data_IF_366585395206
#
_entry.id   IF_366585395206
#
_cell.length_a   1.000
_cell.length_b   1.000
_cell.length_c   1.000
_cell.angle_alpha   90.00
_cell.angle_beta   90.00
_cell.angle_gamma   90.00
#
_symmetry.space_group_name_H-M   'P 1'
#
loop_
_entity.id
_entity.type
_entity.pdbx_description
1 polymer ?
#
# COMPACT_ATOMS: atom_id res chain seq x y z
N UNK A 1 3.28 -13.74 -6.46
CA UNK A 1 4.51 -13.48 -6.83
C UNK A 1 4.79 -12.87 -8.48
N UNK A 2 4.27 -13.60 -9.36
CA UNK A 2 4.48 -13.28 -10.86
C UNK A 2 3.61 -12.24 -11.14
N UNK A 3 2.72 -11.59 -10.72
CA UNK A 3 1.65 -10.53 -11.35
C UNK A 3 2.51 -8.82 -11.38
N UNK A 4 3.02 -8.47 -9.43
CA UNK A 4 3.60 -7.02 -9.51
C UNK A 4 5.02 -7.19 -10.35
N UNK A 5 5.72 -8.01 -10.71
CA UNK A 5 7.23 -8.26 -11.43
C UNK A 5 6.91 -7.81 -12.93
N UNK A 6 5.72 -8.32 -13.24
CA UNK A 6 5.16 -8.29 -14.95
C UNK A 6 4.46 -6.82 -15.58
N UNK A 7 3.74 -6.48 -14.13
CA UNK A 7 2.89 -5.39 -14.17
C UNK A 7 4.05 -3.96 -14.00
N UNK A 8 5.08 -4.01 -13.38
CA UNK A 8 6.19 -3.16 -13.37
C UNK A 8 6.76 -3.17 -14.63
N UNK A 9 7.25 -4.42 -15.63
CA UNK A 9 7.96 -4.42 -16.27
C UNK A 9 6.81 -3.85 -17.77
N UNK A 10 5.67 -3.91 -17.81
CA UNK A 10 4.78 -3.40 -18.67
C UNK A 10 4.75 -1.59 -18.47
N UNK A 11 4.96 -1.22 -17.30
CA UNK A 11 5.28 0.16 -17.22
C UNK A 11 6.37 0.42 -17.90
N UNK A 12 7.30 0.02 -17.22
CA UNK A 12 8.41 0.45 -17.51
C UNK A 12 8.47 0.57 -19.47
N UNK A 13 8.06 -0.81 -20.07
CA UNK A 13 8.12 -0.95 -21.34
C UNK A 13 6.96 -0.11 -22.11
N UNK A 14 6.41 0.00 -21.69
CA UNK A 14 5.14 1.63 -21.68
C UNK A 14 5.70 2.98 -21.54
N UNK A 15 6.68 3.28 -20.59
CA UNK A 15 7.90 4.28 -20.56
C UNK A 15 8.64 4.15 -21.91
N UNK A 16 9.49 3.19 -22.04
CA UNK A 16 10.40 2.94 -23.43
C UNK A 16 9.46 3.56 -24.52
N UNK A 17 8.55 3.40 -24.83
CA UNK A 17 8.03 2.85 -26.20
C UNK A 17 7.14 4.33 -26.33
N UNK A 18 6.85 5.28 -25.08
CA UNK A 18 6.39 6.53 -24.90
C UNK A 18 7.11 7.49 -24.82
N UNK A 19 8.15 7.52 -25.07
CA UNK A 19 9.11 8.60 -25.43
C UNK A 19 9.23 9.04 -26.77
N UNK A 20 8.88 10.30 -26.16
CA UNK A 20 9.16 11.12 -28.30
C UNK A 20 10.33 12.13 -27.66
N UNK A 21 10.59 12.36 -29.05
CA UNK A 21 11.61 13.49 -29.69
C UNK A 21 11.19 14.26 -29.29
N UNK A 22 11.92 15.97 -29.15
CA UNK A 22 11.41 17.25 -28.94
C UNK A 22 11.71 18.06 -30.04
N UNK A 23 12.03 17.86 -30.84
CA UNK A 23 12.58 18.22 -31.85
C UNK A 23 13.70 19.33 -32.12
N UNK A 24 14.17 19.03 -31.17
CA UNK A 24 15.58 20.52 -30.80
C UNK A 24 16.94 19.32 -30.17
N UNK A 25 16.88 18.40 -30.05
CA UNK A 25 18.00 17.30 -30.07
C UNK A 25 17.58 17.19 -28.44
N UNK A 26 16.18 16.65 -28.10
CA UNK A 26 16.23 16.07 -26.42
C UNK A 26 14.80 15.32 -26.61
N UNK A 27 14.83 14.62 -25.43
CA UNK A 27 13.79 13.40 -25.45
C UNK A 27 13.16 13.15 -24.60
N UNK A 28 12.31 12.91 -24.09
CA UNK A 28 11.24 12.94 -23.44
C UNK A 28 9.78 12.69 -22.97
N UNK A 29 9.24 12.67 -22.16
CA UNK A 29 7.85 12.96 -22.14
C UNK A 29 6.43 13.95 -21.88
N UNK A 30 5.18 13.79 -23.16
CA UNK A 30 4.62 14.78 -22.40
C UNK A 30 3.52 13.78 -21.34
N UNK A 31 2.28 14.92 -21.16
CA UNK A 31 1.42 14.34 -20.20
C UNK A 31 0.71 13.39 -20.82
N UNK A 32 -0.01 13.46 -21.76
CA UNK A 32 -0.35 12.35 -22.70
C UNK A 32 0.46 11.77 -24.35
N UNK A 33 0.31 10.87 -24.84
CA UNK A 33 1.32 11.20 -25.75
C UNK A 33 1.08 11.91 -27.07
N UNK A 34 -0.30 12.84 -27.11
CA UNK A 34 -0.56 13.89 -28.07
C UNK A 34 0.40 15.12 -27.68
N UNK A 35 0.63 15.25 -26.38
CA UNK A 35 1.39 16.25 -25.57
C UNK A 35 2.49 16.88 -25.93
N UNK A 36 3.56 17.52 -26.43
CA UNK A 36 4.92 17.18 -26.40
C UNK A 36 5.41 16.99 -25.24
N UNK A 37 7.10 16.27 -25.17
CA UNK A 37 7.52 16.12 -24.39
C UNK A 37 8.04 17.59 -23.66
N UNK A 38 7.92 17.72 -22.07
CA UNK A 38 8.36 18.80 -21.07
C UNK A 38 9.84 18.65 -20.12
N UNK A 39 10.42 18.78 -19.43
CA UNK A 39 11.14 18.83 -18.41
C UNK A 39 10.50 18.26 -17.67
N UNK A 40 9.57 19.11 -16.68
CA UNK A 40 9.08 18.46 -15.32
C UNK A 40 8.41 16.69 -16.10
N UNK A 41 7.40 16.37 -16.67
CA UNK A 41 7.02 15.11 -16.98
C UNK A 41 8.25 14.18 -16.79
N UNK A 42 9.29 14.39 -17.89
CA UNK A 42 10.19 13.98 -18.13
C UNK A 42 11.42 13.50 -17.12
N UNK A 43 11.16 14.48 -15.87
CA UNK A 43 12.18 14.69 -15.04
C UNK A 43 11.21 13.51 -13.62
N UNK A 44 10.10 13.52 -13.28
CA UNK A 44 9.21 12.58 -13.49
C UNK A 44 9.72 11.25 -13.79
N UNK A 45 9.32 10.65 -14.96
CA UNK A 45 9.56 9.64 -15.66
C UNK A 45 10.96 8.95 -15.47
N UNK A 46 12.39 9.92 -15.33
CA UNK A 46 13.34 9.33 -15.28
C UNK A 46 13.86 9.64 -13.47
N UNK A 47 13.12 10.04 -12.44
CA UNK A 47 12.95 9.52 -11.29
C UNK A 47 12.41 8.11 -11.17
N UNK A 48 11.53 7.85 -11.83
CA UNK A 48 10.77 6.64 -11.60
C UNK A 48 11.18 5.51 -11.87
N UNK A 49 11.72 5.42 -13.26
CA UNK A 49 12.64 4.53 -13.83
C UNK A 49 13.85 4.08 -12.97
N UNK A 50 14.82 5.50 -12.39
CA UNK A 50 15.58 5.00 -11.64
C UNK A 50 15.64 4.32 -10.27
N UNK A 51 14.52 4.89 -9.77
CA UNK A 51 13.51 4.41 -8.89
C UNK A 51 13.95 2.70 -8.86
N UNK A 52 13.00 2.08 -10.03
CA UNK A 52 12.87 0.81 -10.51
C UNK A 52 13.90 0.43 -10.80
N UNK A 53 15.21 0.36 -10.92
CA UNK A 53 15.94 0.08 -10.92
C UNK A 53 16.15 -0.44 -12.78
N UNK A 54 16.10 0.55 -13.61
CA UNK A 54 15.62 0.72 -15.43
C UNK A 54 16.82 1.55 -15.57
N UNK A 55 16.90 1.36 -16.90
CA UNK A 55 17.95 2.27 -17.38
C UNK A 55 17.27 3.70 -18.27
N UNK A 56 16.99 4.58 -18.43
CA UNK A 56 16.69 5.79 -18.97
C UNK A 56 17.06 5.99 -20.13
N UNK A 57 16.09 5.56 -21.58
CA UNK A 57 15.84 5.77 -22.62
C UNK A 57 16.62 6.65 -23.72
N UNK A 58 17.43 6.55 -24.04
CA UNK A 58 18.01 8.05 -24.80
C UNK A 58 18.62 9.31 -23.83
N UNK A 59 19.17 8.57 -22.69
CA UNK A 59 19.82 9.35 -21.63
C UNK A 59 20.08 10.82 -21.81
N UNK A 60 21.37 10.84 -23.08
CA UNK A 60 21.81 12.59 -23.26
C UNK A 60 21.02 13.06 -23.88
N UNK A 61 19.66 12.96 -24.65
CA UNK A 61 18.52 13.25 -24.73
C UNK A 61 17.32 14.21 -24.22
N UNK A 62 17.34 13.08 -23.21
CA UNK A 62 16.90 13.47 -22.01
C UNK A 62 17.25 14.32 -20.87
N UNK A 63 19.07 14.06 -20.88
CA UNK A 63 19.51 15.38 -20.00
C UNK A 63 19.49 16.91 -20.69
N UNK A 64 19.51 16.80 -21.72
CA UNK A 64 19.36 17.66 -22.61
C UNK A 64 18.27 18.69 -22.61
N UNK A 65 16.62 17.93 -22.21
CA UNK A 65 15.60 18.39 -22.25
C UNK A 65 15.65 19.10 -20.79
N UNK A 66 15.93 17.75 -19.85
CA UNK A 66 15.33 18.81 -18.58
C UNK A 66 16.04 19.49 -17.93
N UNK A 67 17.36 19.55 -18.49
CA UNK A 67 18.11 21.46 -18.01
C UNK A 67 17.30 22.71 -18.55
N UNK A 68 16.67 22.34 -19.60
CA UNK A 68 15.68 23.17 -20.26
C UNK A 68 14.64 24.11 -19.63
N UNK A 69 15.09 25.46 -19.57
CA UNK A 69 13.68 26.12 -18.86
C UNK A 69 12.84 26.66 -19.64
N UNK A 70 12.98 26.77 -21.01
CA UNK A 70 11.59 27.02 -21.98
C UNK A 70 11.16 26.03 -22.77
N UNK A 71 10.37 25.83 -23.23
CA UNK A 71 9.94 24.22 -24.34
C UNK A 71 9.35 25.61 -25.24
N UNK A 72 9.33 25.31 -26.87
CA UNK A 72 8.71 26.06 -27.72
C UNK A 72 7.56 24.79 -28.10
N UNK A 73 6.52 25.33 -28.31
CA UNK A 73 5.27 24.54 -28.78
C UNK A 73 4.50 25.40 -29.66
N UNK A 74 3.55 24.74 -29.98
CA UNK A 74 2.75 25.32 -31.62
C UNK A 74 2.09 26.67 -30.59
N UNK A 75 1.63 26.25 -29.54
CA UNK A 75 0.77 27.64 -29.36
C UNK A 75 1.70 28.61 -28.22
N UNK A 76 3.02 28.58 -28.36
CA UNK A 76 3.94 29.10 -27.64
C UNK A 76 4.71 28.73 -26.50
N UNK A 77 5.73 29.55 -25.79
CA UNK A 77 7.15 29.27 -25.11
C UNK A 77 6.04 28.92 -23.90
N UNK A 78 6.80 27.75 -23.13
CA UNK A 78 6.24 27.02 -22.21
C UNK A 78 7.37 26.92 -20.90
N UNK A 79 7.54 27.60 -20.32
CA UNK A 79 8.09 28.17 -19.26
C UNK A 79 8.35 26.87 -17.90
N UNK A 80 9.09 26.13 -17.87
CA UNK A 80 9.47 25.11 -16.36
C UNK A 80 10.00 25.87 -15.32
N UNK A 81 10.25 26.93 -14.62
CA UNK A 81 10.33 27.75 -13.38
C UNK A 81 10.28 27.79 -12.41
N UNK A 82 8.92 26.94 -11.79
CA UNK A 82 8.17 26.67 -10.72
C UNK A 82 8.76 26.26 -9.45
N UNK A 83 8.75 26.21 -8.29
CA UNK A 83 9.04 25.23 -7.42
C UNK A 83 9.19 23.62 -7.98
N UNK A 84 7.94 23.55 -8.24
CA UNK A 84 8.41 22.21 -8.52
C UNK A 84 9.01 21.55 -9.73
N UNK A 85 9.10 22.52 -10.86
CA UNK A 85 9.48 22.04 -11.97
C UNK A 85 11.33 22.18 -11.49
N UNK A 86 11.58 22.71 -11.01
CA UNK A 86 13.04 23.08 -10.16
C UNK A 86 13.58 21.72 -9.70
N UNK A 87 12.15 21.52 -8.55
CA UNK A 87 12.25 20.85 -7.28
C UNK A 87 12.69 19.24 -8.54
N UNK A 88 11.89 18.56 -9.59
CA UNK A 88 11.88 17.79 -10.54
C UNK A 88 13.25 17.56 -11.19
N UNK A 89 13.72 18.33 -11.31
CA UNK A 89 14.70 18.98 -12.23
C UNK A 89 16.22 18.35 -11.53
N UNK A 90 15.93 19.10 -10.16
CA UNK A 90 17.61 18.64 -9.70
C UNK A 90 17.40 17.60 -9.32
N UNK A 91 16.07 16.36 -9.21
CA UNK A 91 16.02 14.75 -8.84
C UNK A 91 16.59 14.41 -9.82
N UNK A 92 15.75 14.69 -11.39
CA UNK A 92 16.58 13.84 -12.64
C UNK A 92 17.52 14.41 -12.68
N UNK A 93 18.10 15.34 -12.75
CA UNK A 93 19.82 15.51 -12.75
C UNK A 93 20.75 14.16 -12.17
N UNK A 94 20.45 14.31 -10.72
CA UNK A 94 20.90 13.55 -9.62
C UNK A 94 21.03 12.47 -10.30
N UNK A 95 19.89 11.27 -10.53
CA UNK A 95 19.11 10.55 -11.39
C UNK A 95 20.11 9.89 -12.99
N UNK A 96 20.45 11.17 -13.36
CA UNK A 96 21.27 10.84 -14.59
C UNK A 96 22.59 11.42 -14.50
N UNK A 97 23.14 10.94 -13.48
CA UNK A 97 24.34 11.45 -12.91
C UNK A 97 25.14 12.59 -13.39
N UNK A 98 24.61 13.40 -13.00
CA UNK A 98 25.17 14.85 -13.26
C UNK A 98 25.38 15.10 -12.05
N UNK A 99 27.15 15.69 -11.90
CA UNK A 99 27.93 16.25 -10.37
C UNK A 99 26.87 17.35 -10.18
N UNK A 100 26.79 17.41 -8.16
CA UNK A 100 26.46 18.44 -8.00
C UNK A 100 27.03 19.65 -8.15
N UNK A 101 27.71 19.68 -8.36
CA UNK A 101 28.60 20.64 -8.44
C UNK A 101 27.90 21.57 -9.88
N UNK A 102 27.66 20.92 -11.29
CA UNK A 102 27.29 21.33 -12.12
C UNK A 102 26.89 22.65 -12.50
N UNK A 103 26.97 23.68 -12.89
CA UNK A 103 26.39 25.30 -13.65
C UNK A 103 25.12 25.16 -13.31
N UNK A 104 24.63 23.61 -13.84
CA UNK A 104 22.79 24.17 -14.11
C UNK A 104 22.29 23.12 -12.32
N UNK A 105 22.69 22.23 -12.23
CA UNK A 105 22.41 21.89 -10.60
C UNK A 105 22.47 23.72 -9.49
N UNK A 106 23.42 23.82 -9.82
CA UNK A 106 23.96 25.20 -9.01
C UNK A 106 23.26 26.40 -9.14
N UNK A 107 22.50 26.50 -10.83
CA UNK A 107 22.15 27.61 -11.14
C UNK A 107 20.22 27.46 -10.38
N UNK A 108 19.99 25.56 -10.95
CA UNK A 108 18.24 25.36 -10.15
C UNK A 108 18.22 25.67 -8.65
N UNK A 109 19.34 25.09 -8.09
CA UNK A 109 19.37 25.47 -6.58
C UNK A 109 19.23 27.13 -6.40
N UNK A 110 20.24 27.88 -6.59
CA UNK A 110 19.64 28.96 -6.14
C UNK A 110 18.94 29.52 -6.51
N UNK A 111 18.07 29.22 -7.51
CA UNK A 111 16.68 29.83 -7.96
C UNK A 111 15.58 29.06 -7.28
N UNK A 112 15.84 27.89 -7.20
CA UNK A 112 14.89 26.86 -6.18
C UNK A 112 14.74 27.87 -4.27
N UNK A 113 15.95 28.01 -4.35
CA UNK A 113 15.88 29.26 -2.72
C UNK A 113 15.50 30.11 -3.15
N UNK A 114 15.70 30.94 -3.98
CA UNK A 114 15.33 32.43 -4.33
C UNK A 114 13.44 32.61 -4.17
N UNK A 115 12.85 31.09 -4.39
CA UNK A 115 11.06 31.23 -4.40
C UNK A 115 10.98 31.07 -3.50
N UNK A 116 11.45 30.56 -2.32
CA UNK A 116 11.45 29.70 -1.02
C UNK A 116 10.55 31.54 -0.02
N UNK A 117 9.49 31.16 0.00
CA UNK A 117 8.85 32.25 0.74
C UNK A 117 9.56 32.50 2.07
N UNK A 118 9.36 33.76 1.91
CA UNK A 118 10.38 34.34 3.44
C UNK A 118 9.67 33.92 4.81
N UNK A 119 8.00 33.95 4.48
CA UNK A 119 7.68 34.48 5.62
C UNK A 119 7.67 33.20 6.62
N UNK A 120 6.77 32.07 6.03
CA UNK A 120 7.11 30.58 6.25
C UNK A 120 7.97 29.77 5.86
N UNK A 121 8.77 30.04 5.04
CA UNK A 121 9.93 29.24 4.45
C UNK A 121 9.41 28.35 4.06
N UNK A 122 8.21 27.90 3.14
CA UNK A 122 8.07 26.78 2.19
C UNK A 122 7.87 27.40 0.88
N UNK A 123 7.57 26.70 -0.09
CA UNK A 123 6.92 27.05 -1.63
C UNK A 123 6.00 26.66 -1.99
N UNK A 124 5.46 27.90 -3.40
CA UNK A 124 4.07 27.80 -3.83
C UNK A 124 4.37 26.66 -5.12
N UNK A 125 3.24 26.50 -5.40
CA UNK A 125 3.25 25.43 -6.87
C UNK A 125 3.89 26.34 -7.84
N UNK A 126 3.01 27.61 -8.16
CA UNK A 126 3.33 28.36 -8.82
C UNK A 126 3.21 29.71 -8.63
N UNK A 127 4.15 30.76 -9.36
CA UNK A 127 4.39 31.95 -9.57
C UNK A 127 4.79 32.97 -7.55
N UNK A 128 4.59 34.08 -7.81
CA UNK A 128 5.22 34.98 -6.20
C UNK A 128 3.23 34.93 -5.79
N UNK A 129 2.51 34.59 -5.96
CA UNK A 129 1.17 34.79 -5.02
C UNK A 129 0.08 33.67 -5.06
N UNK A 130 -0.20 33.29 -3.80
CA UNK A 130 -0.70 32.39 -2.96
C UNK A 130 -0.80 31.84 -1.90
N UNK A 131 -0.83 30.77 -1.55
CA UNK A 131 -0.39 29.81 -0.44
C UNK A 131 0.28 29.14 -0.55
N UNK A 132 1.24 28.90 0.42
CA UNK A 132 2.58 27.80 0.56
C UNK A 132 1.83 26.46 0.42
N UNK A 133 2.37 25.49 -0.86
CA UNK A 133 2.35 23.97 -1.02
C UNK A 133 2.54 23.21 -0.44
N UNK A 134 2.05 22.65 -0.21
CA UNK A 134 2.79 20.80 0.39
C UNK A 134 3.10 20.61 -1.04
N UNK A 135 2.48 20.10 -1.71
CA UNK A 135 3.27 19.65 -3.03
C UNK A 135 4.75 20.15 -3.28
N UNK A 136 4.61 21.57 -3.26
CA UNK A 136 5.57 21.75 -4.19
C UNK A 136 6.61 22.18 -2.93
N UNK A 137 6.59 22.29 -1.79
CA UNK A 137 7.18 22.08 -0.65
C UNK A 137 7.96 20.44 0.11
N UNK A 138 7.37 19.63 -0.30
CA UNK A 138 7.46 18.08 -0.08
C UNK A 138 8.89 17.96 -1.20
N UNK A 139 8.14 18.23 -2.71
CA UNK A 139 8.83 18.09 -3.46
C UNK A 139 10.38 19.06 -3.68
N UNK A 140 10.38 19.82 -2.93
CA UNK A 140 11.18 20.73 -2.96
C UNK A 140 12.44 20.17 -2.21
N UNK A 141 12.11 19.30 -0.77
CA UNK A 141 12.22 18.69 0.09
C UNK A 141 12.59 17.87 -0.19
N UNK A 142 12.69 16.89 -1.09
CA UNK A 142 13.06 15.76 -1.72
C UNK A 142 14.68 16.10 -2.40
N UNK A 143 14.25 17.03 -3.53
CA UNK A 143 15.14 17.31 -4.47
C UNK A 143 16.45 18.17 -3.34
N UNK A 144 15.96 18.47 -2.12
CA UNK A 144 17.34 18.79 -0.80
C UNK A 144 17.70 18.26 0.19
N UNK A 145 17.37 17.29 0.15
CA UNK A 145 17.86 16.11 0.37
C UNK A 145 18.85 15.40 -0.22
N UNK A 146 18.89 15.47 -1.43
CA UNK A 146 19.85 14.92 -1.71
C UNK A 146 20.97 15.50 -2.03
N UNK A 147 21.36 16.58 -1.61
CA UNK A 147 21.91 17.70 -1.77
C UNK A 147 22.89 18.16 -0.60
N UNK A 148 21.98 17.93 0.57
CA UNK A 148 22.23 18.18 2.10
C UNK A 148 23.43 17.99 2.69
N UNK A 149 23.99 16.73 2.43
CA UNK A 149 25.64 16.36 2.56
C UNK A 149 26.33 16.95 2.09
N UNK A 150 26.24 17.54 1.48
CA UNK A 150 27.06 18.42 0.23
C UNK A 150 27.54 19.90 0.30
N UNK A 151 25.55 20.64 0.82
CA UNK A 151 25.58 22.28 0.69
C UNK A 151 24.96 22.46 1.93
N UNK A 152 25.23 23.37 2.87
CA UNK A 152 24.82 23.54 4.16
C UNK A 152 23.49 24.61 3.70
N UNK A 153 23.55 25.39 2.53
CA UNK A 153 22.02 26.13 2.35
C UNK A 153 21.41 24.93 2.21
N UNK A 154 21.12 23.73 1.67
CA UNK A 154 20.28 22.86 1.07
C UNK A 154 19.88 22.16 2.59
N UNK A 155 21.14 22.23 3.29
CA UNK A 155 20.81 21.05 4.92
C UNK A 155 20.14 21.97 5.36
N UNK A 156 19.79 23.27 5.37
CA UNK A 156 19.33 24.37 6.70
C UNK A 156 17.66 24.43 6.10
N UNK A 157 18.55 24.83 4.11
CA UNK A 157 16.41 24.62 4.37
C UNK A 157 15.98 23.41 4.44
N UNK A 158 16.31 21.95 4.25
CA UNK A 158 15.59 20.96 4.74
C UNK A 158 15.32 20.49 6.04
N UNK A 159 16.37 21.19 6.59
CA UNK A 159 15.53 21.34 8.22
C UNK A 159 14.33 21.97 8.51
N UNK A 160 14.54 23.42 8.21
CA UNK A 160 13.21 24.69 8.62
C UNK A 160 11.93 23.81 7.87
N UNK A 161 12.58 23.32 6.42
CA UNK A 161 11.26 22.91 5.31
C UNK A 161 10.77 21.71 6.02
N UNK A 162 11.17 21.06 6.88
CA UNK A 162 10.86 19.52 7.71
C UNK A 162 10.11 19.92 9.02
N UNK A 163 10.65 21.43 9.55
CA UNK A 163 9.91 21.76 10.71
C UNK A 163 8.14 22.57 10.29
N UNK A 164 8.32 22.98 9.13
CA UNK A 164 7.62 23.43 8.63
C UNK A 164 5.95 22.81 7.76
N UNK A 165 6.26 21.62 7.62
CA UNK A 165 5.54 20.21 6.85
C UNK A 165 5.29 19.69 8.52
N UNK A 166 5.61 19.66 9.13
CA UNK A 166 5.36 19.15 10.59
C UNK A 166 4.12 19.79 11.28
N UNK A 167 4.67 20.77 11.36
CA UNK A 167 3.62 22.29 11.61
C UNK A 167 2.94 22.28 11.29
N UNK A 168 3.00 22.45 10.28
CA UNK A 168 1.24 22.59 9.41
C UNK A 168 0.50 21.47 9.43
N UNK A 169 0.66 20.37 9.30
CA UNK A 169 -0.15 18.60 9.55
C UNK A 169 -0.71 19.18 11.28
N UNK A 170 0.50 19.39 12.18
CA UNK A 170 -0.05 18.80 13.52
C UNK A 170 -0.80 20.33 14.07
N UNK A 171 -0.93 21.85 13.24
CA UNK A 171 -2.03 22.94 13.50
C UNK A 171 -2.73 22.52 12.94
N UNK A 172 -3.28 21.86 11.58
CA UNK A 172 -4.66 21.97 10.99
C UNK A 172 -5.40 20.48 11.36
N UNK A 173 -4.90 19.49 12.18
CA UNK A 173 -5.10 18.06 12.07
C UNK A 173 -5.11 17.27 11.41
N UNK A 174 -3.94 16.11 10.76
CA UNK A 174 -3.62 15.61 9.77
C UNK A 174 -5.31 14.44 9.32
N UNK A 175 -6.09 14.23 9.84
CA UNK A 175 -7.27 13.62 10.04
C UNK A 175 -8.26 14.56 9.21
N UNK A 176 -8.18 15.97 8.70
CA UNK A 176 -9.25 16.74 8.16
C UNK A 176 -8.65 16.86 6.71
N UNK A 177 -7.05 16.90 6.41
CA UNK A 177 -6.15 16.83 5.61
C UNK A 177 -6.94 16.21 4.35
N UNK A 178 -6.87 16.53 3.11
CA UNK A 178 -6.67 16.09 1.86
C UNK A 178 -5.88 14.56 1.91
N UNK A 179 -5.90 13.35 0.97
CA UNK A 179 -4.87 12.55 1.09
C UNK A 179 -3.85 12.89 0.47
N UNK A 180 -3.67 13.39 -0.64
CA UNK A 180 -2.88 14.02 -1.38
C UNK A 180 -2.05 14.53 -0.43
N UNK A 181 -1.84 15.30 0.37
CA UNK A 181 -1.34 16.17 1.67
C UNK A 181 -0.68 15.46 2.04
N UNK A 182 -1.15 14.08 2.63
CA UNK A 182 -1.15 13.31 3.78
C UNK A 182 0.10 12.61 3.25
N UNK A 183 -0.28 12.20 1.50
CA UNK A 183 0.57 11.16 1.23
C UNK A 183 1.91 11.90 0.50
N UNK A 184 1.81 13.05 0.38
CA UNK A 184 3.44 13.77 -0.04
C UNK A 184 4.17 13.95 1.19
N UNK A 185 3.28 14.34 2.10
CA UNK A 185 4.18 14.50 3.83
C UNK A 185 4.93 13.13 4.41
N UNK A 186 3.86 11.65 4.23
CA UNK A 186 4.63 11.23 4.58
C UNK A 186 5.91 10.20 4.02
N UNK A 187 6.13 10.45 2.58
CA UNK A 187 6.77 9.93 2.10
C UNK A 187 7.77 10.77 1.91
N UNK A 188 7.97 12.56 2.16
CA UNK A 188 9.09 13.25 2.29
C UNK A 188 9.74 11.84 4.31
N UNK A 189 8.89 12.69 5.00
CA UNK A 189 9.32 12.07 6.62
C UNK A 189 9.25 10.84 6.74
N UNK A 190 9.56 9.89 6.03
CA UNK A 190 10.01 8.28 5.73
C UNK A 190 11.26 8.46 5.12
N UNK A 191 11.84 9.52 4.80
CA UNK A 191 13.12 9.30 3.96
C UNK A 191 14.41 9.33 4.94
N UNK A 192 15.12 8.82 5.10
CA UNK A 192 16.08 8.53 6.23
C UNK A 192 16.71 10.05 6.77
N UNK A 193 17.46 10.67 6.08
CA UNK A 193 17.68 12.11 5.85
C UNK A 193 16.79 12.56 6.38
N UNK A 194 15.45 13.13 6.22
CA UNK A 194 14.64 13.47 7.28
C UNK A 194 14.24 13.19 8.19
N UNK A 195 14.11 11.73 8.65
CA UNK A 195 13.13 11.09 10.16
C UNK A 195 14.34 10.93 10.96
N UNK A 196 16.04 11.39 10.47
CA UNK A 196 16.80 11.20 11.49
C UNK A 196 16.78 12.88 12.39
N UNK A 197 16.35 13.87 11.24
CA UNK A 197 16.48 15.46 11.69
C UNK A 197 14.79 15.63 12.53
N UNK A 198 13.78 14.94 12.53
CA UNK A 198 12.60 15.16 13.10
C UNK A 198 11.90 14.69 14.37
N UNK A 199 12.75 13.70 14.80
CA UNK A 199 12.40 12.91 15.85
C UNK A 199 10.75 12.56 16.11
N UNK A 200 10.90 12.51 17.60
CA UNK A 200 9.21 12.10 17.92
C UNK A 200 8.03 12.91 17.41
N UNK A 201 8.34 13.55 16.85
CA UNK A 201 7.13 15.18 16.24
C UNK A 201 7.25 14.36 14.73
N UNK A 202 8.14 14.04 14.22
CA UNK A 202 7.87 13.85 12.69
C UNK A 202 7.26 12.44 12.71
N UNK A 203 7.94 11.40 13.67
CA UNK A 203 6.97 10.37 14.03
C UNK A 203 5.46 10.00 14.00
N UNK A 204 5.26 11.45 15.21
CA UNK A 204 3.64 11.12 15.14
C UNK A 204 2.88 11.72 13.86
N UNK A 205 3.52 12.99 13.44
CA UNK A 205 3.28 13.29 11.89
C UNK A 205 3.36 12.07 11.01
N UNK A 206 4.13 11.34 10.68
CA UNK A 206 3.90 10.27 9.86
C UNK A 206 2.99 9.35 10.12
N UNK A 207 2.89 8.80 11.32
CA UNK A 207 2.05 7.98 11.82
C UNK A 207 0.62 8.18 11.82
N UNK A 208 0.11 9.74 11.92
CA UNK A 208 -1.49 10.25 11.84
C UNK A 208 -1.36 10.36 10.58
N UNK A 209 -0.63 10.79 9.63
CA UNK A 209 -0.75 10.74 8.02
C UNK A 209 -1.12 9.34 7.16
N UNK A 210 -0.47 8.30 7.61
CA UNK A 210 -0.55 6.87 7.61
C UNK A 210 -2.23 6.41 7.93
N UNK A 211 -2.71 6.54 9.04
CA UNK A 211 -3.51 6.23 9.91
C UNK A 211 -5.27 7.07 8.80
N UNK A 212 -4.70 8.33 8.46
CA UNK A 212 -5.42 9.22 7.68
C UNK A 212 -5.75 8.34 6.46
N UNK A 213 -4.77 7.96 5.73
CA UNK A 213 -4.62 7.09 4.54
C UNK A 213 -5.11 5.74 4.36
N UNK A 214 -5.06 5.38 5.21
CA UNK A 214 -5.67 3.70 5.76
C UNK A 214 -6.97 3.96 5.68
N UNK A 215 -7.41 4.47 6.83
CA UNK A 215 -8.99 5.01 6.81
C UNK A 215 -9.70 5.59 5.14
N UNK A 216 -9.00 6.62 4.61
CA UNK A 216 -9.22 6.74 3.32
C UNK A 216 -9.50 5.48 2.22
N UNK A 217 -8.02 4.34 2.06
CA UNK A 217 -8.62 3.42 1.74
C UNK A 217 -9.10 2.51 1.69
N UNK A 218 -9.73 2.25 3.18
CA UNK A 218 -10.39 1.23 3.67
C UNK A 218 -12.33 1.82 3.40
N UNK A 219 -12.30 3.21 2.89
CA UNK A 219 -13.65 3.69 2.84
C UNK A 219 -13.74 3.91 0.94
N UNK A 220 -12.83 3.58 0.27
CA UNK A 220 -13.04 4.55 -1.30
C UNK A 220 -12.79 5.54 -1.36
N UNK A 221 -11.96 6.25 -0.19
CA UNK A 221 -12.03 7.63 -0.19
C UNK A 221 -10.88 8.10 -1.25
N UNK A 222 -10.32 7.51 -1.85
CA UNK A 222 -9.25 7.84 -2.51
C UNK A 222 -9.00 8.45 -4.11
N UNK A 223 -10.02 9.42 -4.12
CA UNK A 223 -10.16 10.10 -5.66
C UNK A 223 -9.51 11.39 -6.05
N UNK A 224 -9.20 11.72 -7.05
CA UNK A 224 -8.73 12.43 -7.79
C UNK A 224 -9.30 13.62 -6.65
N UNK A 225 -7.86 13.96 -6.26
CA UNK A 225 -8.17 15.82 -5.44
C UNK A 225 -7.51 16.75 -6.36
N UNK A 226 -7.90 17.89 -5.59
CA UNK A 226 -8.01 18.83 -6.64
C UNK A 226 -6.68 20.15 -5.36
N UNK A 227 -5.78 20.50 -6.04
CA UNK A 227 -5.21 21.98 -5.03
C UNK A 227 -5.49 22.85 -5.98
N UNK A 228 -5.65 24.08 -5.82
CA UNK A 228 -6.32 25.46 -6.59
C UNK A 228 -4.72 26.29 -6.26
N UNK A 229 -4.17 26.47 -7.10
CA UNK A 229 -2.91 27.85 -6.90
C UNK A 229 -3.09 28.59 -8.37
N UNK A 230 -2.41 30.03 -8.05
CA UNK A 230 -2.35 30.93 -8.98
C UNK A 230 -0.90 30.61 -10.41
N UNK A 231 -1.33 30.82 -11.39
CA UNK A 231 -0.23 31.06 -12.80
C UNK A 231 -0.18 32.61 -13.01
N UNK A 232 0.20 33.41 -12.28
CA UNK A 232 0.08 34.82 -12.59
C UNK A 232 -1.12 35.37 -11.85
N UNK A 233 -2.37 36.12 -12.74
CA UNK A 233 -3.35 36.46 -12.75
C UNK A 233 -4.31 35.41 -12.75
N UNK A 234 -4.38 34.10 -13.32
CA UNK A 234 -4.97 33.11 -13.59
C UNK A 234 -5.24 32.52 -12.29
N UNK A 235 -6.29 31.81 -11.69
CA UNK A 235 -6.55 30.67 -10.75
C UNK A 235 -6.41 29.80 -11.83
N UNK A 236 -5.51 28.40 -11.38
CA UNK A 236 -5.84 27.47 -11.73
C UNK A 236 -5.38 26.15 -10.41
N UNK A 237 -5.30 24.53 -10.96
CA UNK A 237 -5.91 23.70 -10.21
C UNK A 237 -4.91 22.37 -10.64
N UNK A 238 -4.08 22.31 -9.77
CA UNK A 238 -3.75 20.68 -9.67
C UNK A 238 -4.29 19.27 -9.65
N UNK A 239 -4.42 18.14 -10.63
CA UNK A 239 -4.98 17.11 -9.83
C UNK A 239 -3.75 16.27 -9.43
N UNK A 240 -4.72 15.76 -8.24
CA UNK A 240 -3.39 14.66 -7.42
C UNK A 240 -4.29 13.04 -7.64
N UNK A 241 -3.35 12.03 -7.78
CA UNK A 241 -4.26 10.63 -7.67
C UNK A 241 -3.82 9.94 -6.73
N UNK A 242 -4.80 10.43 -5.80
CA UNK A 242 -4.61 10.08 -4.27
C UNK A 242 -4.77 8.65 -4.30
N UNK A 243 -5.14 8.00 -5.51
CA UNK A 243 -5.37 6.09 -4.97
C UNK A 243 -3.44 6.05 -5.42
N UNK A 244 -2.92 6.24 -6.23
CA UNK A 244 -1.60 6.20 -6.46
C UNK A 244 -0.78 6.52 -5.39
N UNK A 245 -0.72 7.50 -5.57
CA UNK A 245 0.03 8.65 -3.71
C UNK A 245 -0.27 7.62 -2.79
N UNK A 246 -1.36 7.38 -2.26
CA UNK A 246 -1.55 6.92 -1.07
C UNK A 246 -1.06 5.11 -1.10
N UNK A 247 -1.14 4.74 -1.58
CA UNK A 247 -1.02 3.07 -1.94
C UNK A 247 0.87 3.27 -1.66
N UNK A 248 1.17 4.32 -2.42
CA UNK A 248 2.96 4.49 -2.61
C UNK A 248 3.50 4.95 -0.77
N UNK A 249 2.99 5.78 -0.81
CA UNK A 249 3.10 6.01 0.65
C UNK A 249 3.13 5.73 1.59
N UNK A 250 1.40 4.80 2.57
CA UNK A 250 1.48 4.20 3.26
C UNK A 250 2.46 3.16 3.00
N UNK A 251 2.72 2.29 1.76
CA UNK A 251 3.84 1.07 2.26
C UNK A 251 5.22 1.75 2.31
N UNK A 252 5.70 2.56 1.99
CA UNK A 252 6.89 3.20 1.89
C UNK A 252 7.01 4.30 3.41
N UNK A 253 6.14 4.68 4.58
CA UNK A 253 5.79 4.87 5.68
C UNK A 253 6.12 4.31 6.69
N UNK A 254 5.22 2.72 6.33
CA UNK A 254 5.17 1.74 7.51
C UNK A 254 4.81 0.72 6.56
N UNK A 255 5.92 -0.35 6.70
CA UNK A 255 6.08 -1.91 5.82
C UNK A 255 5.26 -2.82 6.43
N UNK A 256 4.54 -2.12 7.58
CA UNK A 256 3.66 -3.54 7.96
C UNK A 256 2.13 -3.42 7.37
N UNK A 257 1.60 -2.11 6.97
CA UNK A 257 1.14 -1.89 6.23
C UNK A 257 0.37 -2.64 4.51
N UNK A 258 1.10 -3.19 3.78
CA UNK A 258 1.47 -4.02 2.81
C UNK A 258 0.40 -5.16 3.45
N UNK A 259 -0.12 -5.18 4.19
CA UNK A 259 -0.81 -6.29 4.75
C UNK A 259 -2.30 -5.97 4.95
N UNK A 260 -2.47 -4.12 5.10
CA UNK A 260 -3.42 -4.01 5.49
C UNK A 260 -4.63 -4.07 4.76
N UNK A 261 -6.25 -4.26 4.95
CA UNK A 261 -7.31 -4.81 3.81
C UNK A 261 -7.28 -3.63 3.18
N UNK A 262 -7.61 -2.21 3.58
CA UNK A 262 -7.34 -1.46 2.74
C UNK A 262 -6.42 -0.79 1.76
N UNK A 263 -4.64 -1.39 2.09
CA UNK A 263 -4.03 -0.68 1.15
C UNK A 263 -4.08 -2.07 0.21
N UNK A 264 -4.13 -3.62 0.62
CA UNK A 264 -4.59 -4.15 -0.67
C UNK A 264 -5.66 -4.25 -1.53
N UNK A 265 -6.52 -3.72 -0.59
CA UNK A 265 -7.85 -3.19 -2.23
C UNK A 265 -7.32 -2.64 -2.65
N UNK A 266 -6.97 -0.96 -2.02
CA UNK A 266 -6.64 -0.07 -3.30
C UNK A 266 -5.21 -0.51 -3.95
N UNK A 267 -4.79 -1.74 -3.87
CA UNK A 267 -3.64 -2.08 -4.68
C UNK A 267 -4.12 -2.56 -5.49
N UNK A 268 -5.36 -3.69 -5.73
CA UNK A 268 -6.26 -3.92 -6.38
C UNK A 268 -6.95 -3.20 -7.63
N UNK A 269 -7.38 -1.92 -7.14
CA UNK A 269 -7.92 -1.15 -7.87
C UNK A 269 -6.87 0.02 -8.86
N UNK A 270 -5.49 -0.20 -8.39
CA UNK A 270 -4.65 1.05 -8.83
C UNK A 270 -3.83 0.03 -9.83
N UNK A 271 -3.98 -1.24 -9.81
CA UNK A 271 -3.54 -2.55 -11.18
C UNK A 271 -4.41 -2.64 -11.91
N UNK A 272 -5.87 -2.14 -11.42
CA UNK A 272 -6.89 -2.55 -12.54
C UNK A 272 -7.19 -1.03 -13.62
N UNK A 273 -6.42 0.19 -12.68
CA UNK A 273 -6.29 1.00 -13.55
C UNK A 273 -5.02 0.81 -14.72
N UNK A 274 -4.17 -0.18 -14.84
CA UNK A 274 -3.09 -0.14 -15.53
C UNK A 274 -3.69 -1.01 -16.80
N UNK A 275 -3.44 -0.40 -18.26
CA UNK A 275 -3.74 -1.17 -19.45
C UNK A 275 -2.85 -2.01 -19.80
N UNK A 276 -4.04 -3.73 -19.71
CA UNK A 276 -3.14 -5.04 -19.80
C UNK A 276 -3.63 -5.88 -21.34
N UNK A 277 -4.69 -5.09 -21.93
CA UNK A 277 -4.73 -5.21 -23.39
C UNK A 277 -3.88 -5.64 -24.15
N UNK A 278 -3.29 -6.63 -24.48
CA UNK A 278 -2.30 -6.93 -25.22
C UNK A 278 -2.40 -6.58 -26.53
N UNK A 279 -3.48 -5.93 -27.19
CA UNK A 279 -3.78 -5.09 -28.87
C UNK A 279 -3.83 -3.77 -28.34
N UNK A 280 -3.61 -3.15 -27.02
CA UNK A 280 -3.87 -1.69 -26.63
C UNK A 280 -2.47 -1.12 -26.85
N UNK A 281 -2.88 0.35 -27.69
CA UNK A 281 -1.26 1.09 -27.88
C UNK A 281 -0.64 1.95 -26.76
N UNK A 282 -1.72 1.97 -25.53
CA UNK A 282 -1.25 2.25 -24.78
C UNK A 282 -1.49 1.05 -23.34
N UNK A 283 -0.67 0.13 -23.38
CA UNK A 283 -0.34 -2.02 -22.86
C UNK A 283 0.99 -1.27 -22.05
N UNK A 284 0.20 -1.23 -20.88
CA UNK A 284 1.45 -1.10 -19.52
C UNK A 284 1.38 0.17 -19.18
N UNK A 285 0.28 1.22 -19.72
CA UNK A 285 0.52 2.72 -18.94
C UNK A 285 -1.00 2.58 -18.23
N UNK A 286 -1.08 3.70 -17.07
CA UNK A 286 -1.73 3.40 -16.01
C UNK A 286 -2.71 5.06 -16.40
N UNK A 287 -4.07 4.58 -16.08
CA UNK A 287 -4.86 5.84 -15.93
C UNK A 287 -5.34 6.51 -14.86
N UNK A 288 -5.24 7.57 -15.01
CA UNK A 288 -5.96 8.85 -14.29
C UNK A 288 -6.81 8.31 -13.59
N UNK A 289 -8.39 7.71 -13.60
CA UNK A 289 -9.11 7.19 -12.89
C UNK A 289 -9.70 6.07 -14.43
N UNK A 290 -10.61 5.23 -13.79
CA UNK A 290 -11.25 3.94 -14.60
C UNK A 290 -11.97 4.07 -15.71
N UNK A 291 -12.88 5.57 -15.72
CA UNK A 291 -12.60 6.42 -17.07
C UNK A 291 -11.56 7.51 -17.52
N UNK A 292 -10.82 7.44 -17.22
CA UNK A 292 -9.01 8.80 -17.36
C UNK A 292 -8.56 8.08 -18.30
N UNK A 293 -7.85 9.33 -18.90
CA UNK A 293 -6.75 8.98 -20.03
C UNK A 293 -5.56 7.96 -19.06
N UNK A 294 -4.99 7.34 -20.22
CA UNK A 294 -3.29 7.14 -19.53
C UNK A 294 -2.37 7.74 -19.66
N UNK A 295 -1.45 8.34 -18.76
CA UNK A 295 -0.79 9.10 -18.47
C UNK A 295 0.21 8.90 -18.30
N UNK A 296 1.60 9.92 -18.68
CA UNK A 296 3.05 9.56 -18.01
C UNK A 296 3.07 9.75 -16.52
N UNK A 297 1.97 11.12 -16.28
CA UNK A 297 2.29 11.08 -14.80
C UNK A 297 1.60 10.10 -13.81
N UNK A 298 -0.03 9.59 -14.46
CA UNK A 298 -0.26 7.76 -13.60
C UNK A 298 0.58 7.21 -14.13
N UNK A 299 1.20 6.50 -14.75
CA UNK A 299 2.16 5.74 -15.00
C UNK A 299 3.32 5.69 -14.17
N UNK A 300 3.70 6.81 -14.09
CA UNK A 300 4.71 7.18 -13.37
C UNK A 300 4.63 6.85 -11.73
N UNK A 301 3.48 7.71 -11.31
CA UNK A 301 2.92 7.07 -10.04
C UNK A 301 2.73 5.65 -9.68
N UNK A 302 2.12 4.98 -10.79
CA UNK A 302 1.61 3.78 -10.49
C UNK A 302 3.43 3.03 -10.45
N UNK A 303 4.12 3.18 -11.32
CA UNK A 303 5.36 2.38 -10.85
C UNK A 303 6.04 2.85 -9.85
N UNK A 304 6.03 3.85 -9.43
CA UNK A 304 6.13 3.86 -7.88
C UNK A 304 6.39 3.53 -6.80
N UNK A 305 4.67 3.31 -7.21
CA UNK A 305 3.54 2.42 -6.21
C UNK A 305 3.86 1.56 -6.46
N UNK A 306 3.80 0.47 -7.29
CA UNK A 306 4.44 -1.02 -7.66
C UNK A 306 5.57 -0.98 -6.95
N UNK A 307 6.79 -0.24 -7.39
CA UNK A 307 8.20 -0.70 -7.16
C UNK A 307 8.27 -0.93 -5.07
N UNK A 308 7.80 0.56 -5.01
CA UNK A 308 7.29 0.62 -3.44
C UNK A 308 7.18 -0.67 -2.48
N UNK A 309 5.78 -1.03 -2.79
CA UNK A 309 5.28 -2.92 -2.74
C UNK A 309 5.80 -3.57 -2.60
N UNK A 310 6.70 -3.90 -4.37
CA UNK A 310 7.33 -4.71 -4.51
C UNK A 310 8.78 -5.62 -3.87
N UNK A 311 9.57 -3.80 -3.18
CA UNK A 311 10.37 -3.92 -2.30
C UNK A 311 10.01 -4.21 -0.89
N UNK A 312 9.20 -3.91 -0.59
CA UNK A 312 8.66 -4.63 0.83
C UNK A 312 8.26 -5.94 0.79
N UNK A 313 7.82 -6.37 -0.55
CA UNK A 313 7.62 -7.56 -0.23
C UNK A 313 8.67 -8.41 -0.53
N UNK A 314 9.89 -8.28 -1.29
CA UNK A 314 10.91 -8.86 -1.78
C UNK A 314 11.81 -8.60 -0.46
N UNK A 315 12.11 -8.39 0.32
CA UNK A 315 12.98 -7.47 1.55
C UNK A 315 12.54 -8.13 2.40
N UNK A 316 11.24 -7.63 2.88
CA UNK A 316 10.64 -8.79 4.48
C UNK A 316 9.79 -9.52 4.17
N UNK A 317 9.11 -10.19 3.10
CA UNK A 317 8.31 -11.09 3.47
C UNK A 317 9.31 -12.76 3.49
N UNK A 318 9.39 -13.21 4.99
CA UNK A 318 9.96 -14.41 4.41
C UNK A 318 8.20 -14.93 4.21
N UNK A 319 8.61 -16.36 3.45
CA UNK A 319 7.80 -17.04 2.88
C UNK A 319 7.08 -17.77 3.96
N UNK A 320 7.08 -18.14 4.91
CA UNK A 320 6.29 -18.36 6.30
C UNK A 320 4.89 -17.02 6.52
N UNK A 321 5.80 -15.72 6.28
CA UNK A 321 4.99 -14.85 7.13
C UNK A 321 3.67 -14.45 5.91
N UNK A 322 4.22 -14.57 4.70
CA UNK A 322 3.43 -14.11 3.36
C UNK A 322 2.59 -15.55 3.30
N UNK A 323 2.33 -16.71 4.19
CA UNK A 323 2.04 -17.73 3.92
C UNK A 323 1.22 -17.29 5.29
N UNK A 324 0.88 -17.12 6.46
CA UNK A 324 0.20 -16.74 7.30
C UNK A 324 -0.50 -15.31 7.23
N UNK A 325 -0.23 -14.61 6.46
CA UNK A 325 -0.87 -13.47 5.83
C UNK A 325 -1.94 -13.56 4.70
N UNK A 326 -1.36 -14.15 3.89
CA UNK A 326 -2.40 -14.83 2.76
C UNK A 326 -3.38 -15.68 3.14
N UNK A 327 -3.34 -16.71 4.43
CA UNK A 327 -4.25 -17.42 5.37
C UNK A 327 -5.04 -16.36 5.80
N UNK A 328 -4.68 -15.23 6.03
CA UNK A 328 -5.81 -13.73 6.69
C UNK A 328 -6.46 -13.60 5.88
N UNK A 329 -6.05 -13.50 4.85
CA UNK A 329 -6.77 -12.79 3.17
C UNK A 329 -8.15 -13.76 3.20
N UNK A 330 -7.99 -15.36 3.48
CA UNK A 330 -8.67 -16.16 2.77
C UNK A 330 -9.47 -16.92 4.19
N UNK A 331 -9.50 -15.47 5.23
CA UNK A 331 -10.43 -15.70 6.13
C UNK A 331 -10.83 -16.41 6.77
N UNK A 332 -9.55 -17.26 7.26
CA UNK A 332 -9.50 -18.00 9.03
C UNK A 332 -8.12 -18.79 8.69
N UNK A 333 -7.15 -18.97 9.98
CA UNK A 333 -5.77 -19.84 10.65
C UNK A 333 -6.31 -20.77 11.18
N UNK A 334 -6.15 -22.25 10.86
CA UNK A 334 -6.62 -23.13 11.74
C UNK A 334 -5.94 -23.08 13.02
N UNK A 335 -5.06 -21.75 13.22
CA UNK A 335 -4.73 -22.27 14.66
C UNK A 335 -5.65 -20.76 15.43
N UNK A 336 -6.06 -19.39 14.73
CA UNK A 336 -7.05 -18.78 15.38
C UNK A 336 -7.99 -19.22 16.27
N UNK A 337 -8.22 -18.45 17.57
CA UNK A 337 -8.80 -19.17 18.91
C UNK A 337 -10.76 -18.76 18.05
N UNK A 338 -11.10 -19.97 17.47
CA UNK A 338 -13.11 -19.93 17.06
C UNK A 338 -14.00 -20.21 18.33
N UNK A 339 -14.94 -19.27 18.04
CA UNK A 339 -15.90 -19.30 18.63
C UNK A 339 -16.82 -20.83 18.30
N UNK A 340 -16.67 -21.64 19.23
CA UNK A 340 -17.07 -23.18 19.50
C UNK A 340 -18.08 -22.80 20.41
N UNK A 341 -18.85 -22.29 21.30
CA UNK A 341 -19.92 -21.88 21.92
C UNK A 341 -19.95 -20.92 22.49
N UNK A 342 -21.31 -20.30 22.70
CA UNK A 342 -21.46 -19.46 23.73
C UNK A 342 -23.11 -19.72 24.45
N UNK A 343 -23.08 -19.26 25.83
CA UNK A 343 -24.09 -18.58 26.79
C UNK A 343 -24.03 -18.23 27.70
N UNK A 344 -25.06 -17.44 27.71
CA UNK A 344 -25.53 -16.32 28.91
C UNK A 344 -23.91 -15.68 28.35
N UNK A 345 -23.81 -14.68 28.21
CA UNK A 345 -22.08 -13.85 27.80
C UNK A 345 -20.81 -14.54 28.09
N UNK A 346 -20.62 -16.09 28.19
CA UNK A 346 -19.58 -16.43 28.96
C UNK A 346 -19.14 -17.53 26.84
N UNK A 347 -17.75 -17.26 26.09
CA UNK A 347 -17.88 -17.65 25.08
C UNK A 347 -16.44 -18.53 25.17
N UNK A 348 -16.63 -19.54 24.56
CA UNK A 348 -15.77 -21.04 24.27
C UNK A 348 -14.83 -20.46 23.32
N UNK A 349 -13.76 -20.05 23.12
CA UNK A 349 -12.38 -19.49 22.28
C UNK A 349 -11.48 -21.03 22.45
N UNK A 350 -11.55 -21.60 20.96
CA UNK A 350 -10.52 -22.54 20.89
C UNK A 350 -10.58 -23.13 19.69
N UNK A 351 -8.93 -23.23 19.82
CA UNK A 351 -7.84 -22.77 17.96
C UNK A 351 -8.00 -24.65 18.01
N UNK A 352 -7.32 -25.00 16.67
CA UNK A 352 -7.69 -26.04 16.15
C UNK A 352 -6.18 -27.00 16.89
N UNK A 353 -5.34 -26.48 17.46
CA UNK A 353 -5.10 -27.10 18.25
C UNK A 353 -5.42 -27.75 19.43
N UNK A 354 -5.96 -26.74 20.21
CA UNK A 354 -7.02 -27.20 21.27
C UNK A 354 -7.97 -27.99 20.78
N UNK A 355 -8.45 -27.87 20.22
CA UNK A 355 -9.66 -28.72 19.47
C UNK A 355 -9.62 -30.35 18.88
N UNK A 356 -7.91 -30.09 18.13
CA UNK A 356 -7.72 -31.34 17.91
C UNK A 356 -6.93 -32.36 19.10
N UNK A 357 -6.10 -31.81 20.01
CA UNK A 357 -6.30 -32.11 21.86
C UNK A 357 -7.42 -32.77 22.39
N UNK A 358 -8.85 -31.49 22.43
CA UNK A 358 -10.14 -31.91 22.56
C UNK A 358 -10.45 -33.64 21.97
N UNK A 359 -10.29 -33.26 20.94
CA UNK A 359 -11.12 -34.90 19.92
C UNK A 359 -9.86 -36.14 20.55
N UNK A 360 -8.46 -35.83 20.45
CA UNK A 360 -7.92 -36.48 21.10
C UNK A 360 -7.62 -36.94 22.37
N UNK A 361 -8.54 -36.14 23.05
CA UNK A 361 -8.89 -36.87 24.51
C UNK A 361 -10.04 -37.82 24.37
N UNK A 362 -10.83 -36.69 24.34
CA UNK A 362 -12.58 -37.48 23.82
C UNK A 362 -12.72 -38.33 23.24
N UNK A 363 -12.14 -38.53 22.45
CA UNK A 363 -12.51 -40.14 21.30
C UNK A 363 -11.69 -41.51 21.92
N UNK A 364 -10.62 -41.46 22.51
CA UNK A 364 -10.41 -42.47 23.44
C UNK A 364 -10.93 -42.28 24.68
N UNK A 365 -10.91 -41.50 25.44
CA UNK A 365 -11.84 -41.69 26.86
C UNK A 365 -13.50 -41.88 26.47
N UNK A 366 -14.36 -41.62 25.38
CA UNK A 366 -15.44 -41.74 25.05
C UNK A 366 -15.57 -43.18 25.07
N UNK A 367 -14.87 -43.81 24.09
CA UNK A 367 -14.89 -45.02 23.47
C UNK A 367 -14.18 -46.61 24.43
N UNK A 368 -13.59 -45.69 25.17
CA UNK A 368 -13.37 -46.59 26.31
C UNK A 368 -14.26 -46.94 27.19
N UNK A 369 -15.20 -46.01 27.79
CA UNK A 369 -16.12 -45.74 28.43
C UNK A 369 -17.30 -46.51 27.92
N UNK A 370 -17.54 -46.54 26.98
CA UNK A 370 -18.68 -47.14 26.21
C UNK A 370 -18.43 -48.35 25.70
N UNK A 371 -17.15 -49.27 25.40
CA UNK A 371 -16.45 -50.32 25.55
C UNK A 371 -16.31 -51.06 27.10
N UNK A 372 -16.12 -50.73 28.02
CA UNK A 372 -16.13 -50.90 28.96
C UNK A 372 -17.37 -51.51 29.61
N UNK A 373 -18.60 -50.30 29.17
CA UNK A 373 -19.38 -50.21 29.77
C UNK A 373 -20.55 -51.84 28.65
N UNK A 374 -19.87 -52.07 27.68
CA UNK A 374 -20.61 -53.33 26.98
C UNK A 374 -19.54 -54.76 27.73
N UNK A 375 -18.45 -54.60 27.94
CA UNK A 375 -17.61 -55.41 28.61
C UNK A 375 -18.21 -56.17 29.85
N UNK A 376 -18.88 -55.30 30.85
CA UNK A 376 -19.03 -55.03 32.07
C UNK A 376 -20.57 -54.79 32.09
N UNK A 377 -21.51 -55.30 31.02
CA UNK A 377 -22.30 -55.09 31.16
C UNK A 377 -23.36 -56.19 32.46
N UNK A 378 -22.99 -57.32 32.24
CA UNK A 378 -23.70 -57.96 32.83
C UNK A 378 -23.41 -57.94 34.45
N UNK A 379 -22.26 -57.22 35.10
CA UNK A 379 -21.50 -56.80 36.65
C UNK A 379 -22.29 -55.55 36.95
N UNK A 380 -22.54 -54.45 35.70
CA UNK A 380 -22.92 -53.44 35.93
C UNK A 380 -25.13 -53.40 35.98
N UNK A 381 -25.09 -54.41 35.31
CA UNK A 381 -27.15 -53.92 35.11
C UNK A 381 -26.94 -53.26 33.98
N UNK A 382 -28.55 -53.64 33.77
CA UNK A 382 -28.79 -52.86 31.84
C UNK A 382 -28.97 -51.64 31.74
N UNK A 383 -29.25 -50.81 32.98
CA UNK A 383 -29.69 -49.37 33.16
C UNK A 383 -28.23 -48.60 33.22
N UNK A 384 -27.21 -49.17 34.24
CA UNK A 384 -25.97 -48.35 34.29
C UNK A 384 -25.12 -48.45 32.99
N UNK A 385 -24.63 -49.89 32.16
CA UNK A 385 -24.21 -50.10 31.55
C UNK A 385 -25.01 -49.00 30.21
N UNK A 386 -26.25 -49.12 29.42
CA UNK A 386 -26.66 -47.75 28.59
C UNK A 386 -26.24 -46.81 29.15
N UNK A 387 -26.62 -46.25 30.42
CA UNK A 387 -26.38 -44.84 30.86
C UNK A 387 -24.81 -44.39 30.47
N UNK A 388 -23.83 -45.52 30.79
CA UNK A 388 -22.67 -45.32 30.41
C UNK A 388 -22.29 -45.39 28.58
N UNK A 389 -23.04 -45.74 28.09
CA UNK A 389 -22.43 -46.14 26.59
C UNK A 389 -23.18 -44.92 25.76
N UNK A 390 -24.54 -44.13 26.24
CA UNK A 390 -24.89 -43.01 25.97
C UNK A 390 -23.91 -41.93 26.86
N UNK A 391 -23.43 -42.18 27.76
CA UNK A 391 -22.21 -41.16 28.03
C UNK A 391 -20.62 -41.05 27.31
N UNK A 392 -20.70 -41.80 27.08
CA UNK A 392 -18.81 -42.29 26.20
C UNK A 392 -19.58 -42.08 24.73
N UNK A 393 -20.47 -42.13 23.93
CA UNK A 393 -21.18 -41.43 22.57
C UNK A 393 -21.12 -40.11 22.85
N UNK A 394 -21.54 -39.42 24.07
CA UNK A 394 -21.83 -37.78 24.05
C UNK A 394 -20.44 -37.23 24.05
N UNK A 395 -19.02 -38.34 24.90
CA UNK A 395 -17.75 -37.59 24.98
C UNK A 395 -17.23 -37.76 23.29
N UNK A 396 -17.76 -38.76 22.31
CA UNK A 396 -17.13 -38.79 21.40
C UNK A 396 -17.86 -37.99 20.26
N UNK A 397 -19.26 -37.88 20.41
CA UNK A 397 -19.96 -36.60 19.88
C UNK A 397 -19.27 -35.11 19.69
N UNK A 398 -18.90 -34.87 21.17
CA UNK A 398 -18.08 -33.81 21.96
C UNK A 398 -17.00 -33.48 21.25
N UNK A 399 -16.22 -34.69 21.15
CA UNK A 399 -14.56 -34.41 20.62
C UNK A 399 -14.33 -33.90 19.14
N UNK A 400 -15.70 -35.18 18.47
CA UNK A 400 -15.93 -34.84 16.94
C UNK A 400 -16.47 -33.48 16.68
N UNK A 401 -17.27 -32.95 17.36
CA UNK A 401 -17.93 -31.43 16.98
C UNK A 401 -16.75 -30.65 17.59
N UNK A 402 -16.07 -30.37 18.29
CA UNK A 402 -14.80 -29.44 18.57
C UNK A 402 -13.56 -29.46 17.79
N UNK A 403 -13.10 -30.99 17.62
CA UNK A 403 -12.40 -31.15 16.33
C UNK A 403 -12.78 -30.42 14.80
N UNK A 404 -13.63 -31.56 14.20
CA UNK A 404 -14.51 -30.23 12.79
C UNK A 404 -14.68 -28.92 13.32
N UNK A 405 -15.41 -28.53 13.97
CA UNK A 405 -16.29 -27.12 14.46
C UNK A 405 -14.62 -26.19 14.84
N UNK A 406 -13.20 -26.26 14.85
CA UNK A 406 -11.62 -25.86 14.73
C UNK A 406 -11.22 -26.00 13.26
N UNK A 407 -11.25 -27.17 12.92
CA UNK A 407 -10.86 -27.30 11.57
C UNK A 407 -11.77 -26.35 10.17
N UNK A 408 -12.97 -26.36 10.40
CA UNK A 408 -14.32 -25.73 9.24
C UNK A 408 -15.00 -24.90 9.67
N UNK A 409 -13.48 -23.22 9.65
CA UNK A 409 -14.50 -22.18 10.34
C UNK A 409 -15.12 -21.26 9.26
N UNK A 410 -15.29 -21.40 7.75
CA UNK A 410 -16.24 -21.36 6.92
C UNK A 410 -17.43 -21.86 7.08
N UNK A 411 -17.81 -23.06 8.04
CA UNK A 411 -19.09 -23.45 7.96
C UNK A 411 -19.57 -23.11 9.43
N UNK A 412 -21.00 -22.83 9.59
CA UNK A 412 -22.04 -22.28 10.33
C UNK A 412 -21.70 -23.03 11.78
N UNK A 413 -21.61 -23.05 12.40
CA UNK A 413 -21.36 -24.02 13.94
C UNK A 413 -22.63 -24.55 14.34
N UNK A 414 -23.71 -24.14 13.93
CA UNK A 414 -24.69 -24.69 14.17
C UNK A 414 -25.54 -26.00 12.94
N UNK A 415 -24.84 -26.07 11.78
CA UNK A 415 -24.49 -27.00 10.97
C UNK A 415 -23.83 -28.39 10.95
N UNK A 416 -22.49 -28.04 11.43
CA UNK A 416 -21.67 -28.47 12.26
C UNK A 416 -22.16 -29.02 13.03
N UNK A 417 -22.60 -28.62 14.40
CA UNK A 417 -23.41 -29.47 15.25
C UNK A 417 -24.67 -30.34 15.09
N UNK A 418 -25.21 -30.02 14.27
CA UNK A 418 -26.61 -30.65 13.45
C UNK A 418 -25.92 -31.68 12.12
N UNK A 419 -24.95 -31.71 12.00
CA UNK A 419 -24.43 -32.77 11.12
C UNK A 419 -23.76 -34.27 12.06
N UNK A 420 -23.40 -33.44 13.07
CA UNK A 420 -22.76 -34.44 14.59
C UNK A 420 -23.77 -35.03 14.72
N UNK A 421 -24.79 -34.21 15.25
CA UNK A 421 -26.14 -34.55 16.31
C UNK A 421 -26.73 -36.02 15.29
N UNK A 422 -27.09 -35.60 13.86
CA UNK A 422 -27.44 -36.65 13.43
C UNK A 422 -26.69 -37.42 13.08
N UNK A 423 -25.56 -37.20 12.74
CA UNK A 423 -24.64 -38.56 12.29
C UNK A 423 -24.72 -39.27 13.68
N UNK A 424 -24.60 -38.99 14.82
CA UNK A 424 -24.36 -40.02 16.14
C UNK A 424 -26.14 -40.97 16.29
N UNK A 425 -26.96 -39.48 16.01
CA UNK A 425 -28.51 -40.07 16.48
C UNK A 425 -29.11 -41.31 15.41
N UNK A 426 -28.51 -41.16 14.46
CA UNK A 426 -29.23 -42.17 13.07
C UNK A 426 -28.44 -43.04 12.61
N UNK A 427 -27.06 -43.17 12.82
CA UNK A 427 -26.14 -44.77 12.96
C UNK A 427 -25.69 -45.25 14.05
N UNK A 428 -24.87 -44.51 15.52
CA UNK A 428 -24.83 -44.70 16.26
C UNK A 428 -25.29 -45.22 17.59
N UNK A 429 -26.76 -44.31 17.47
CA UNK A 429 -27.55 -45.04 18.84
C UNK A 429 -28.21 -46.05 18.73
N UNK A 430 -28.95 -46.60 17.33
CA UNK A 430 -29.25 -47.61 16.65
C UNK A 430 -28.43 -49.05 17.17
N UNK A 431 -27.05 -48.50 16.40
CA UNK A 431 -26.21 -49.78 16.77
C UNK A 431 -26.32 -49.97 18.05
N UNK A 432 -25.63 -49.32 18.68
CA UNK A 432 -25.31 -49.65 20.17
C UNK A 432 -26.79 -49.77 21.29
N UNK A 433 -27.91 -49.34 20.58
CA UNK A 433 -29.17 -49.73 21.63
C UNK A 433 -29.56 -51.92 20.75
N UNK A 434 -28.55 -51.94 19.11
CA UNK A 434 -28.68 -53.10 18.81
C UNK A 434 -27.98 -54.33 19.82
N UNK A 435 -26.69 -53.53 20.25
CA UNK A 435 -25.75 -54.35 20.53
C UNK A 435 -25.58 -54.23 22.46
N UNK A 436 -26.95 -53.64 22.49
CA UNK A 436 -27.19 -53.80 24.65
C UNK A 436 -28.96 -54.41 24.50
N UNK A 437 -29.55 -54.57 23.23
CA UNK A 437 -30.21 -55.55 23.14
C UNK A 437 -30.43 -57.05 23.32
#
# INVERSE_FOLDING_TARGET
>A
MSNIDQRIGWAVDWLHRSQLGDRHGGAGWGWVSDVPPNPQNTAEAVVALTAAGRPVPRADEVRALVRRDVVDTESGAWEFRSPIDLSWRLRALSCLDVEPTDPAVMGCLRELHAKRDPETRGWRLSGPVGPVSLTATTAALHALADLAAADEVAARALLHGTSLVVSLLLDDDPRIQPMYACAHAALLLSRPEVAVVGGKRVDRVRATTVERMLDGLRRGEARVEEEPFRRGAMADTWRHLSLHLAVCAVVTADERTVFDPGVRHGLVELLELQETQELSAARGGFRTSTEGFVTSYATVQGLEAMTAVRRMVNERVNPATVFDMICREQGVHPRDAQKVVGYQGTVVLMNSHAGAMSLAAALPAGLTIALLAVLFADDLGVVISRSLVVWGTFFVALGTYTGIATRLPSVPKARTAAAVFAAFTAVILPVVTFLLS
#
